data_IF_269157194196
#
_entry.id   IF_269157194196
#
_cell.length_a   1.000
_cell.length_b   1.000
_cell.length_c   1.000
_cell.angle_alpha   90.00
_cell.angle_beta   90.00
_cell.angle_gamma   90.00
#
_symmetry.space_group_name_H-M   'P 1'
#
loop_
_entity.id
_entity.type
_entity.pdbx_description
1 polymer ?
#
# COMPACT_ATOMS: atom_id res chain seq x y z
N UNK A 1 6.12 9.33 1.06
CA UNK A 1 7.72 8.06 1.72
C UNK A 1 8.43 8.44 1.01
N UNK A 2 9.82 8.17 0.67
CA UNK A 2 10.77 7.85 -0.02
C UNK A 2 11.14 6.39 -0.51
N UNK A 3 11.40 5.96 -1.49
CA UNK A 3 11.64 5.05 -1.73
C UNK A 3 12.95 4.07 -1.51
N UNK A 4 13.15 2.73 -1.13
CA UNK A 4 14.28 2.61 -0.33
C UNK A 4 14.64 1.77 -1.53
N UNK A 5 16.25 1.54 -2.02
CA UNK A 5 16.59 0.65 -2.69
C UNK A 5 16.01 -0.85 -2.82
N UNK A 6 15.58 -1.67 -3.95
CA UNK A 6 15.17 -2.96 -3.61
C UNK A 6 16.37 -4.18 -3.65
N UNK A 7 16.05 -4.93 -2.63
CA UNK A 7 16.54 -5.51 -2.34
C UNK A 7 17.04 -6.52 -3.95
N UNK A 8 18.74 -7.03 -4.09
CA UNK A 8 18.91 -7.98 -5.20
C UNK A 8 17.79 -9.09 -5.35
N UNK A 9 17.94 -10.07 -4.13
CA UNK A 9 17.17 -11.24 -3.73
C UNK A 9 16.05 -11.05 -4.60
N UNK A 10 14.82 -10.02 -4.04
CA UNK A 10 13.50 -10.12 -4.27
C UNK A 10 13.73 -9.49 -6.64
N UNK A 11 14.74 -8.39 -6.33
CA UNK A 11 14.54 -8.47 -7.97
C UNK A 11 15.13 -9.47 -8.98
N UNK A 12 16.24 -10.64 -8.14
CA UNK A 12 16.45 -11.62 -8.83
C UNK A 12 15.37 -12.31 -9.52
N UNK A 13 14.40 -12.61 -8.28
CA UNK A 13 12.97 -13.66 -7.95
C UNK A 13 12.08 -12.74 -8.47
N UNK A 14 11.94 -11.84 -8.53
CA UNK A 14 10.56 -10.82 -9.49
C UNK A 14 11.28 -11.06 -11.09
N UNK A 15 12.37 -11.42 -11.36
CA UNK A 15 12.72 -11.98 -13.00
C UNK A 15 12.70 -13.24 -13.28
N UNK A 16 13.24 -13.90 -12.34
CA UNK A 16 12.59 -15.92 -12.01
C UNK A 16 11.48 -16.12 -12.08
N UNK A 17 10.58 -15.49 -12.04
CA UNK A 17 8.95 -15.57 -11.68
C UNK A 17 8.33 -14.76 -13.13
N UNK A 18 8.61 -13.99 -13.87
CA UNK A 18 8.62 -13.38 -14.89
C UNK A 18 7.56 -12.24 -14.44
N UNK A 19 8.10 -11.31 -13.67
CA UNK A 19 7.25 -10.55 -12.95
C UNK A 19 7.98 -8.96 -13.39
N UNK A 20 7.25 -8.05 -13.83
CA UNK A 20 7.82 -6.89 -14.26
C UNK A 20 7.34 -5.56 -13.17
N UNK A 21 6.12 -5.43 -12.45
CA UNK A 21 6.01 -4.49 -11.39
C UNK A 21 6.02 -4.65 -10.07
N UNK A 22 6.38 -4.27 -9.30
CA UNK A 22 6.08 -5.06 -7.55
C UNK A 22 5.26 -3.45 -7.22
N UNK A 23 4.51 -3.55 -6.53
CA UNK A 23 3.99 -2.17 -6.27
C UNK A 23 3.11 -2.24 -4.24
N UNK A 24 4.18 -1.51 -3.98
CA UNK A 24 3.66 -1.21 -2.55
C UNK A 24 2.52 -0.27 -1.91
N UNK A 25 1.30 -0.32 -1.70
CA UNK A 25 0.46 0.04 -1.10
C UNK A 25 0.49 0.26 0.60
N UNK A 26 1.15 1.42 0.90
CA UNK A 26 1.07 1.79 2.56
C UNK A 26 -0.31 2.36 2.95
N UNK A 27 -1.10 2.25 3.69
CA UNK A 27 -2.12 2.79 3.98
C UNK A 27 -2.32 2.65 5.49
N UNK A 28 -3.01 3.65 6.23
CA UNK A 28 -2.89 4.15 8.04
C UNK A 28 -3.85 5.03 8.25
N UNK A 29 -4.31 5.44 9.05
CA UNK A 29 -4.87 6.67 9.71
C UNK A 29 -5.20 6.86 10.92
N UNK A 30 -5.81 5.73 11.78
CA UNK A 30 -6.18 5.63 12.63
C UNK A 30 -5.35 4.70 13.85
N UNK A 31 -5.12 3.76 13.62
CA UNK A 31 -3.81 2.70 13.88
C UNK A 31 -2.86 2.06 13.68
N UNK A 32 -2.39 0.92 13.75
CA UNK A 32 -0.98 -0.08 12.83
C UNK A 32 -1.66 -0.04 11.27
N UNK A 33 -0.13 0.55 10.67
CA UNK A 33 -0.52 0.51 9.21
C UNK A 33 -0.61 -0.80 8.28
N UNK A 34 -0.98 -0.97 7.35
CA UNK A 34 -1.22 -1.98 6.55
C UNK A 34 -0.43 -1.51 5.10
N UNK A 35 0.18 -3.02 4.89
CA UNK A 35 0.80 -2.87 3.67
C UNK A 35 0.19 -4.07 2.71
N UNK A 36 -0.30 -2.83 1.33
CA UNK A 36 -0.61 -4.37 0.07
C UNK A 36 0.29 -4.72 -0.65
N UNK A 37 0.92 -5.61 -0.97
CA UNK A 37 1.97 -6.05 -1.98
C UNK A 37 1.04 -6.62 -3.36
N UNK A 38 1.07 -5.80 -4.19
CA UNK A 38 1.05 -6.26 -5.50
C UNK A 38 2.26 -6.22 -6.76
N UNK A 39 1.70 -7.23 -7.75
CA UNK A 39 2.45 -8.04 -8.29
C UNK A 39 2.04 -8.29 -9.83
N UNK A 40 2.91 -7.48 -10.56
CA UNK A 40 2.49 -7.47 -12.46
C UNK A 40 3.18 -8.68 -13.04
N UNK A 41 2.91 -8.88 -14.17
CA UNK A 41 1.55 -9.12 -14.21
C UNK A 41 0.54 -10.52 -13.78
N UNK A 42 1.48 -11.62 -12.80
CA UNK A 42 1.39 -12.37 -11.97
C UNK A 42 0.90 -12.07 -10.68
N UNK A 43 0.09 -13.42 -10.30
CA UNK A 43 0.28 -12.83 -8.51
C UNK A 43 0.88 -13.79 -7.85
N UNK A 44 1.88 -13.89 -7.08
CA UNK A 44 2.80 -14.97 -6.18
C UNK A 44 2.36 -14.49 -4.79
N UNK A 45 1.29 -15.20 -3.74
CA UNK A 45 1.79 -15.02 -2.74
C UNK A 45 2.40 -15.27 -1.91
N UNK A 46 3.55 -16.30 -1.74
CA UNK A 46 4.87 -16.37 -0.99
C UNK A 46 5.81 -15.61 -1.49
N UNK A 47 5.83 -15.22 -2.83
CA UNK A 47 6.91 -14.16 -2.81
C UNK A 47 5.94 -12.32 -2.51
N UNK A 48 4.73 -12.50 -2.73
CA UNK A 48 4.23 -10.95 -2.24
C UNK A 48 4.42 -11.40 -0.61
N UNK A 49 4.08 -12.33 0.17
CA UNK A 49 4.64 -12.38 1.74
C UNK A 49 6.24 -11.77 2.05
N UNK A 50 7.47 -12.56 1.51
CA UNK A 50 8.51 -11.98 1.55
C UNK A 50 9.14 -10.69 1.06
N UNK A 51 8.30 -9.94 0.36
CA UNK A 51 8.30 -8.73 -0.14
C UNK A 51 8.02 -7.99 1.25
N UNK A 52 6.06 -8.63 1.59
CA UNK A 52 6.08 -7.69 2.66
C UNK A 52 7.14 -7.49 3.74
N UNK A 53 7.41 -8.88 4.53
CA UNK A 53 8.56 -8.89 5.36
C UNK A 53 9.34 -7.73 5.52
N UNK A 54 10.26 -8.09 3.97
CA UNK A 54 11.20 -7.15 3.54
C UNK A 54 10.81 -5.56 3.75
N UNK A 55 9.94 -4.94 3.52
CA UNK A 55 9.23 -4.07 3.50
C UNK A 55 9.09 -3.49 4.41
N UNK A 56 8.44 -4.16 5.95
CA UNK A 56 8.59 -3.58 6.96
C UNK A 56 9.48 -3.38 7.51
N UNK A 57 10.28 -4.31 7.24
CA UNK A 57 12.06 -4.09 8.03
C UNK A 57 12.65 -3.11 7.51
N UNK A 58 12.45 -2.63 5.97
CA UNK A 58 12.83 -1.30 5.85
C UNK A 58 12.28 0.15 6.21
N UNK A 59 10.58 0.23 5.91
CA UNK A 59 9.95 0.98 5.78
C UNK A 59 9.59 0.94 7.13
N UNK A 60 10.03 2.16 8.30
CA UNK A 60 9.45 2.50 9.52
C UNK A 60 8.07 3.04 9.56
N UNK A 61 7.13 2.62 8.29
CA UNK A 61 5.93 2.85 8.26
C UNK A 61 4.87 2.82 9.83
N UNK A 62 4.00 4.21 9.88
CA UNK A 62 3.58 3.59 11.66
C UNK A 62 1.66 3.61 11.37
N UNK A 63 1.23 3.90 10.33
CA UNK A 63 0.10 4.13 9.90
C UNK A 63 -0.65 4.75 10.57
N UNK A 64 0.11 4.87 12.00
CA UNK A 64 -0.90 5.77 12.86
C UNK A 64 -1.12 7.29 12.57
N UNK A 65 -2.32 7.94 12.88
CA UNK A 65 -2.90 9.08 12.10
C UNK A 65 -4.27 9.44 13.06
N UNK A 66 -4.69 10.73 13.08
CA UNK A 66 -5.45 11.60 13.12
C UNK A 66 -6.50 10.82 13.42
N UNK A 67 -7.09 9.47 12.43
CA UNK A 67 -8.63 9.16 12.15
C UNK A 67 -8.66 9.29 10.93
N UNK A 68 -7.93 10.09 10.23
CA UNK A 68 -7.98 10.18 8.56
C UNK A 68 -7.21 9.84 7.78
N UNK A 69 -8.05 8.93 6.91
CA UNK A 69 -7.41 7.84 6.07
C UNK A 69 -6.16 8.67 4.90
N UNK A 70 -4.99 7.85 5.07
CA UNK A 70 -4.30 8.14 4.34
C UNK A 70 -3.06 7.08 3.89
N UNK A 71 -1.90 7.58 2.84
CA UNK A 71 -1.52 6.13 2.37
C UNK A 71 -0.24 6.98 1.64
N UNK A 72 0.88 5.78 1.25
CA UNK A 72 1.88 5.79 0.46
C UNK A 72 2.08 4.65 -0.68
N UNK A 73 2.08 4.93 -2.21
CA UNK A 73 2.29 4.42 -2.79
C UNK A 73 3.97 4.18 -3.61
N UNK A 74 4.60 2.97 -3.54
CA UNK A 74 5.67 2.91 -4.16
C UNK A 74 5.55 1.89 -5.17
N UNK A 75 5.91 2.08 -6.87
CA UNK A 75 5.90 1.22 -7.73
C UNK A 75 7.49 1.04 -8.33
N UNK A 76 7.90 0.05 -8.13
CA UNK A 76 8.86 -0.41 -9.05
C UNK A 76 8.65 -1.41 -10.16
N UNK A 77 9.44 -0.17 -11.24
CA UNK A 77 9.10 -0.69 -12.58
C UNK A 77 10.55 -1.77 -12.97
N UNK A 78 10.49 -2.97 -12.68
CA UNK A 78 11.52 -3.67 -13.19
C UNK A 78 12.10 -3.79 -14.79
N UNK A 79 10.72 -3.38 -15.20
CA UNK A 79 11.06 -3.18 -17.10
C UNK A 79 11.95 -2.27 -17.11
N UNK A 80 11.64 -1.35 -17.22
CA UNK A 80 11.85 0.18 -17.25
C UNK A 80 13.12 0.39 -16.12
N UNK A 81 12.87 -0.18 -15.20
CA UNK A 81 14.06 0.11 -14.21
C UNK A 81 13.75 1.42 -13.58
N UNK A 82 12.83 1.47 -13.02
CA UNK A 82 12.29 2.90 -12.36
C UNK A 82 11.34 2.68 -11.26
N UNK A 83 11.71 3.72 -10.32
CA UNK A 83 10.77 3.77 -9.15
C UNK A 83 10.18 5.07 -9.36
N UNK A 84 8.82 4.88 -8.40
CA UNK A 84 8.03 5.69 -8.43
C UNK A 84 7.23 6.14 -6.98
N UNK A 85 6.96 7.43 -6.83
CA UNK A 85 6.40 7.47 -5.06
C UNK A 85 5.28 8.42 -5.33
N UNK A 86 3.84 8.23 -4.93
CA UNK A 86 2.76 8.72 -4.85
C UNK A 86 2.39 8.91 -3.33
N UNK A 87 1.73 9.85 -2.94
CA UNK A 87 0.84 9.61 -1.16
C UNK A 87 -0.56 10.62 -1.67
N UNK A 88 -1.29 9.92 -1.03
CA UNK A 88 -2.40 10.05 -0.79
C UNK A 88 -2.95 10.31 0.86
N UNK A 89 -4.23 11.78 0.84
CA UNK A 89 -4.98 11.55 2.14
C UNK A 89 -6.16 11.97 1.81
N UNK A 90 -6.91 11.30 2.78
CA UNK A 90 -8.45 11.87 2.73
C UNK A 90 -8.70 12.23 3.99
N UNK A 91 -9.59 13.34 4.26
CA UNK A 91 -10.29 14.21 5.39
C UNK A 91 -11.51 14.29 5.38
N UNK A 92 -11.71 13.49 7.00
CA UNK A 92 -13.05 13.29 7.11
C UNK A 92 -13.55 15.13 7.60
N UNK A 93 -14.99 15.27 6.83
CA UNK A 93 -16.00 16.63 7.06
C UNK A 93 -17.10 15.89 7.88
N UNK A 94 -17.41 15.93 8.91
CA UNK A 94 -18.03 15.73 10.19
C UNK A 94 -19.47 16.83 9.40
N UNK A 95 -20.31 16.79 8.63
CA UNK A 95 -21.55 17.38 8.28
C UNK A 95 -22.43 16.89 9.45
N UNK A 96 -22.78 17.95 10.26
CA UNK A 96 -24.22 17.77 11.41
C UNK A 96 -25.03 17.55 10.73
N UNK A 97 -25.82 15.84 10.73
CA UNK A 97 -26.75 15.41 10.28
C UNK A 97 -27.73 15.30 11.21
N UNK A 98 -29.17 16.55 10.71
CA UNK A 98 -30.28 16.16 11.40
C UNK A 98 -30.59 14.87 11.28
N UNK A 99 -31.30 14.29 12.16
CA UNK A 99 -31.85 13.08 12.33
C UNK A 99 -33.21 13.05 11.65
N UNK A 100 -33.40 12.25 10.58
CA UNK A 100 -34.77 11.86 9.76
C UNK A 100 -35.07 10.84 10.86
N UNK A 101 -36.61 10.58 10.56
CA UNK A 101 -37.67 9.65 11.49
C UNK A 101 -37.71 8.38 10.24
N UNK A 102 -37.17 6.95 10.73
CA UNK A 102 -36.93 6.06 10.03
C UNK A 102 -38.53 5.62 9.68
N UNK A 103 -38.80 5.98 8.07
CA UNK A 103 -40.14 5.71 7.63
C UNK A 103 -40.20 3.67 7.49
N UNK A 104 -41.26 3.36 7.99
CA UNK A 104 -41.21 1.99 7.62
C UNK A 104 -42.48 1.78 6.85
N UNK A 105 -42.50 1.39 5.32
CA UNK A 105 -43.46 0.51 4.42
C UNK A 105 -44.05 -0.68 4.67
N UNK A 106 -45.48 -0.70 4.98
CA UNK A 106 -46.18 -1.68 4.83
C UNK A 106 -46.35 -2.78 3.30
#
# INVERSE_FOLDING_TARGET
MNAAPLKKEIYDKAKALEIDTIILNFSGGSDEGYLEVELEPNHDCDFANEIEEWAWSVYSYSGAGDGSDYGDTIKYDLENNEVTTSEYYMVREDNENDPEELEIAE
#
